data_IF_545299798585
#
_entry.id   IF_545299798585
#
_cell.length_a   1.000
_cell.length_b   1.000
_cell.length_c   1.000
_cell.angle_alpha   90.00
_cell.angle_beta   90.00
_cell.angle_gamma   90.00
#
_symmetry.space_group_name_H-M   'P 1'
#
loop_
_entity.id
_entity.type
_entity.pdbx_description
1 polymer ?
#
# COMPACT_ATOMS: atom_id res chain seq x y z
N UNK A 1 38.85 29.63 13.58
CA UNK A 1 37.77 29.96 14.41
C UNK A 1 37.46 28.47 14.72
N UNK A 2 37.53 28.44 15.60
CA UNK A 2 36.26 27.20 16.67
C UNK A 2 34.94 27.30 16.03
N UNK A 3 34.35 26.87 15.33
CA UNK A 3 32.63 26.69 15.58
C UNK A 3 32.42 26.11 16.08
N UNK A 4 32.05 26.41 17.52
CA UNK A 4 31.16 25.29 18.73
C UNK A 4 29.97 24.81 18.43
N UNK A 5 30.29 23.82 18.01
CA UNK A 5 28.94 22.82 17.27
C UNK A 5 28.04 23.18 18.54
N UNK A 6 27.62 23.25 19.63
CA UNK A 6 26.93 23.91 20.23
C UNK A 6 25.93 24.72 20.28
N UNK A 7 26.87 25.55 19.73
CA UNK A 7 25.87 26.96 19.31
C UNK A 7 25.26 26.84 18.00
N UNK A 8 25.84 25.95 17.12
CA UNK A 8 25.32 25.50 15.73
C UNK A 8 24.08 24.86 15.58
N UNK A 9 24.07 23.90 16.62
CA UNK A 9 22.92 23.16 16.91
C UNK A 9 21.61 23.92 17.71
N UNK A 10 22.21 25.02 18.18
CA UNK A 10 21.15 25.51 19.42
C UNK A 10 20.78 26.77 18.12
N UNK A 11 21.59 27.41 17.41
CA UNK A 11 20.81 28.18 16.31
C UNK A 11 19.88 27.61 15.33
N UNK A 12 20.34 26.38 14.82
CA UNK A 12 19.32 25.44 13.98
C UNK A 12 18.12 24.79 14.72
N UNK A 13 18.24 24.79 16.01
CA UNK A 13 16.59 24.62 16.95
C UNK A 13 15.77 25.69 16.96
N UNK A 14 16.48 26.81 17.28
CA UNK A 14 15.59 28.00 17.22
C UNK A 14 14.98 28.13 15.99
N UNK A 15 15.47 27.84 15.07
CA UNK A 15 15.46 28.37 13.45
C UNK A 15 14.45 27.13 13.24
N UNK A 16 14.10 26.20 13.85
CA UNK A 16 13.32 25.07 13.47
C UNK A 16 12.04 25.37 14.29
N UNK A 17 12.35 25.74 15.78
CA UNK A 17 10.97 26.09 16.22
C UNK A 17 10.19 27.39 16.12
N UNK A 18 10.85 28.73 15.50
CA UNK A 18 10.48 29.78 15.16
C UNK A 18 9.87 29.29 13.55
N UNK A 19 9.55 28.37 12.91
CA UNK A 19 8.96 28.19 11.39
C UNK A 19 7.86 27.40 12.07
N UNK A 20 7.74 26.46 12.55
CA UNK A 20 6.76 26.05 13.12
C UNK A 20 5.65 26.79 13.94
N UNK A 21 6.52 27.75 14.62
CA UNK A 21 5.42 28.62 15.75
C UNK A 21 4.89 29.78 14.54
N UNK A 22 5.75 29.88 13.05
CA UNK A 22 4.72 31.03 12.44
C UNK A 22 3.90 30.23 11.17
N UNK A 23 3.82 28.61 11.29
CA UNK A 23 2.69 27.93 10.78
C UNK A 23 1.96 27.54 10.65
N UNK A 24 0.44 27.75 10.29
CA UNK A 24 -0.60 27.27 10.55
C UNK A 24 -0.69 25.56 11.55
N UNK A 25 -0.93 25.29 12.53
CA UNK A 25 -1.19 24.17 12.69
C UNK A 25 -1.73 22.78 12.39
N UNK A 26 -2.60 23.44 11.59
CA UNK A 26 -3.41 21.83 10.77
C UNK A 26 -2.74 22.26 9.46
N UNK A 27 -2.08 23.00 8.80
CA UNK A 27 -1.18 22.75 8.06
C UNK A 27 0.45 22.06 8.43
N UNK A 28 1.12 21.92 9.54
CA UNK A 28 2.11 21.87 9.71
C UNK A 28 1.73 19.92 9.93
N UNK A 29 0.28 19.84 10.42
CA UNK A 29 0.07 18.43 10.65
C UNK A 29 -0.34 18.03 9.19
N UNK A 30 -0.83 18.61 8.28
CA UNK A 30 -0.82 18.04 6.89
C UNK A 30 0.17 17.79 5.79
N UNK A 31 1.26 18.53 5.99
CA UNK A 31 2.72 18.56 5.70
C UNK A 31 3.22 17.21 6.45
N UNK A 32 3.42 17.30 7.72
CA UNK A 32 4.14 15.95 8.46
C UNK A 32 3.49 14.62 8.39
N UNK A 33 2.19 14.45 7.69
CA UNK A 33 1.28 13.28 7.29
C UNK A 33 1.91 13.12 6.18
N UNK A 34 1.92 13.89 5.25
CA UNK A 34 2.33 13.99 3.59
C UNK A 34 3.76 13.31 3.74
N UNK A 35 5.27 14.09 4.42
CA UNK A 35 6.16 13.52 4.69
C UNK A 35 6.11 12.30 4.90
N UNK A 36 5.69 11.75 6.08
CA UNK A 36 5.38 10.50 6.42
C UNK A 36 5.31 9.61 5.32
N UNK A 37 4.02 10.01 4.91
CA UNK A 37 3.82 8.62 3.27
C UNK A 37 4.56 8.79 2.29
N UNK A 38 5.20 9.89 1.81
CA UNK A 38 6.47 9.94 1.45
C UNK A 38 7.45 8.95 1.95
N UNK A 39 8.30 9.00 2.99
CA UNK A 39 9.00 8.03 3.71
C UNK A 39 8.80 6.81 3.61
N UNK A 40 7.46 6.43 3.89
CA UNK A 40 7.15 5.51 3.77
C UNK A 40 6.97 4.73 2.74
N UNK A 41 6.42 5.56 1.59
CA UNK A 41 6.67 4.98 0.11
C UNK A 41 8.32 4.65 -0.28
N UNK A 42 9.60 5.47 -0.39
CA UNK A 42 10.38 5.28 -0.46
C UNK A 42 11.26 4.41 0.12
N UNK A 43 10.39 3.65 1.89
CA UNK A 43 10.99 2.23 2.62
C UNK A 43 10.41 1.33 1.38
N UNK A 44 9.12 1.28 1.42
CA UNK A 44 8.28 0.59 0.92
C UNK A 44 9.11 -0.01 -1.02
N UNK A 45 10.02 0.83 -1.47
CA UNK A 45 10.74 0.63 -3.32
C UNK A 45 11.68 0.23 -2.32
N UNK A 46 12.71 0.45 -1.57
CA UNK A 46 13.91 -0.35 -1.41
C UNK A 46 13.74 -1.87 -0.83
N UNK A 47 13.13 -1.79 0.02
CA UNK A 47 12.57 -3.25 0.28
C UNK A 47 12.10 -4.20 -0.13
N UNK A 48 11.74 -3.40 -1.21
CA UNK A 48 11.14 -4.32 -2.49
C UNK A 48 12.58 -5.16 -3.57
N UNK A 49 12.89 -3.76 -3.79
CA UNK A 49 14.30 -4.12 -4.27
C UNK A 49 15.88 -5.14 -3.51
N UNK A 50 15.72 -5.06 -2.61
CA UNK A 50 16.81 -5.65 -1.85
C UNK A 50 15.95 -6.99 -1.03
N UNK A 51 14.73 -7.40 -1.05
CA UNK A 51 14.12 -8.47 -0.08
C UNK A 51 13.54 -7.55 1.21
N UNK A 52 13.24 -8.31 1.69
CA UNK A 52 13.03 -8.16 3.63
C UNK A 52 13.83 -8.22 4.39
N UNK A 53 14.35 -6.87 4.90
CA UNK A 53 15.74 -7.35 5.97
C UNK A 53 15.48 -7.74 6.76
N UNK A 54 16.33 -8.60 7.78
CA UNK A 54 16.14 -9.27 8.30
C UNK A 54 16.70 -9.03 9.54
N UNK A 55 18.07 -7.67 9.56
CA UNK A 55 18.28 -7.36 10.49
C UNK A 55 18.14 -5.76 10.51
N UNK A 56 18.28 -4.79 11.64
CA UNK A 56 18.12 -3.65 12.05
C UNK A 56 19.92 -3.31 11.45
N UNK A 57 19.87 -1.77 10.78
CA UNK A 57 21.24 -1.63 10.61
C UNK A 57 22.03 -0.92 12.17
N UNK A 58 21.15 -1.42 12.95
CA UNK A 58 21.50 -1.00 14.57
C UNK A 58 22.35 -2.54 15.11
N UNK A 59 22.50 -3.64 14.45
CA UNK A 59 22.86 -5.14 14.54
C UNK A 59 21.53 -5.66 15.93
N UNK A 60 20.52 -4.42 15.59
CA UNK A 60 19.28 -5.40 16.35
C UNK A 60 17.90 -6.49 15.62
N UNK A 61 17.69 -7.38 16.06
CA UNK A 61 16.35 -8.27 15.48
C UNK A 61 15.25 -7.61 14.76
N UNK A 62 15.13 -7.38 13.85
CA UNK A 62 13.61 -6.91 13.80
C UNK A 62 12.15 -7.71 14.08
N UNK A 63 12.06 -6.99 15.17
CA UNK A 63 10.87 -8.15 15.81
C UNK A 63 9.49 -7.71 15.51
N UNK A 64 8.69 -8.35 14.61
CA UNK A 64 7.27 -8.24 14.02
C UNK A 64 6.31 -7.71 15.35
N UNK A 65 6.78 -8.22 16.35
CA UNK A 65 5.97 -7.13 17.72
C UNK A 65 6.71 -5.94 18.30
N UNK A 66 5.69 -5.12 18.61
CA UNK A 66 6.14 -3.65 18.71
C UNK A 66 6.72 -3.53 19.98
N UNK A 67 7.82 -3.36 20.32
CA UNK A 67 8.76 -2.83 21.15
C UNK A 67 8.79 -1.11 20.67
N UNK A 68 8.50 -0.73 20.29
CA UNK A 68 8.31 1.04 20.22
C UNK A 68 9.99 0.78 19.28
N UNK A 69 10.69 0.35 18.89
CA UNK A 69 12.07 0.83 18.44
C UNK A 69 12.21 -0.21 17.05
N UNK A 70 11.92 -1.48 16.94
CA UNK A 70 11.92 -2.06 15.51
C UNK A 70 10.90 -2.28 15.04
N UNK A 71 9.81 -1.55 15.44
CA UNK A 71 8.65 -2.48 14.54
C UNK A 71 8.28 -2.35 13.18
N UNK A 72 8.60 -3.29 12.41
CA UNK A 72 8.64 -3.36 10.79
C UNK A 72 7.01 -3.94 10.41
N UNK A 73 6.08 -2.92 10.41
CA UNK A 73 4.91 -3.99 9.71
C UNK A 73 4.14 -2.22 9.19
N UNK A 74 4.20 -1.73 7.66
CA UNK A 74 3.17 -1.15 7.16
C UNK A 74 2.82 -2.50 5.86
N UNK A 75 3.24 -2.71 5.24
CA UNK A 75 3.34 -3.58 3.86
C UNK A 75 2.79 -5.00 4.23
N UNK A 76 3.61 -5.76 5.35
CA UNK A 76 2.75 -7.22 5.38
C UNK A 76 1.54 -7.12 5.51
N UNK A 77 1.08 -6.74 6.60
CA UNK A 77 -0.39 -6.23 7.06
C UNK A 77 -0.98 -5.78 5.36
N UNK A 78 -0.95 -4.23 4.49
CA UNK A 78 -1.10 -4.33 3.73
C UNK A 78 -1.36 -5.04 2.23
N UNK A 79 -0.45 -5.64 2.41
CA UNK A 79 0.05 -6.98 1.25
C UNK A 79 -1.60 -8.04 1.52
N UNK A 80 -0.97 -8.36 3.13
CA UNK A 80 -2.42 -9.79 3.28
C UNK A 80 -4.12 -8.94 3.39
N UNK A 81 -4.29 -7.97 3.63
CA UNK A 81 -5.44 -7.10 3.30
C UNK A 81 -5.67 -7.00 1.63
N UNK A 82 -4.66 -7.13 1.03
CA UNK A 82 -5.11 -6.95 -0.57
C UNK A 82 -5.24 -8.64 -1.46
N UNK A 83 -4.00 -9.47 -0.83
CA UNK A 83 -4.33 -10.76 -0.91
C UNK A 83 -5.88 -11.24 -0.59
N UNK A 84 -6.16 -11.22 0.54
CA UNK A 84 -7.35 -11.21 0.84
C UNK A 84 -8.61 -10.94 0.04
N UNK A 85 -8.38 -9.70 -0.17
CA UNK A 85 -9.47 -8.99 -0.97
C UNK A 85 -9.56 -9.54 -2.70
N UNK A 86 -8.05 -9.50 -3.13
CA UNK A 86 -8.13 -11.10 -4.17
C UNK A 86 -8.95 -11.81 -4.16
N UNK A 87 -8.41 -12.88 -3.38
CA UNK A 87 -9.05 -14.06 -2.79
C UNK A 87 -10.56 -13.90 -3.43
N UNK A 88 -11.04 -12.97 -2.06
CA UNK A 88 -12.65 -12.88 -2.71
C UNK A 88 -13.24 -12.96 -3.63
N UNK A 89 -12.50 -12.17 -4.84
CA UNK A 89 -12.93 -11.55 -6.00
C UNK A 89 -12.60 -12.93 -7.08
N UNK A 90 -11.69 -13.39 -6.54
CA UNK A 90 -11.47 -15.04 -7.80
C UNK A 90 -12.13 -15.51 -7.16
N UNK A 91 -12.74 -16.19 -5.99
CA UNK A 91 -13.94 -17.16 -5.68
C UNK A 91 -15.07 -16.61 -6.68
N UNK A 92 -15.85 -15.40 -6.62
CA UNK A 92 -17.00 -15.37 -7.10
C UNK A 92 -16.83 -15.21 -8.17
N UNK A 93 -15.23 -14.85 -9.11
CA UNK A 93 -15.68 -15.34 -10.45
C UNK A 93 -14.98 -16.58 -10.90
N UNK A 94 -15.29 -17.61 -9.73
CA UNK A 94 -14.93 -19.00 -10.45
C UNK A 94 -16.08 -19.64 -10.26
N UNK A 95 -17.19 -19.25 -9.50
CA UNK A 95 -18.32 -19.48 -9.35
C UNK A 95 -18.89 -19.64 -10.54
N UNK A 96 -19.00 -18.17 -11.08
CA UNK A 96 -19.41 -17.68 -12.72
C UNK A 96 -19.40 -18.20 -13.38
N UNK A 97 -17.29 -19.13 -13.99
CA UNK A 97 -16.72 -19.70 -15.06
C UNK A 97 -17.34 -21.08 -14.90
N UNK A 98 -18.34 -21.42 -13.60
CA UNK A 98 -18.57 -22.82 -13.82
C UNK A 98 -20.21 -23.00 -14.37
N UNK A 99 -20.61 -21.67 -14.55
CA UNK A 99 -22.30 -21.54 -15.01
C UNK A 99 -21.56 -21.49 -16.63
N UNK A 100 -20.49 -20.69 -17.22
CA UNK A 100 -20.33 -20.06 -18.65
C UNK A 100 -20.70 -21.56 -19.50
N UNK A 101 -20.48 -22.93 -19.52
CA UNK A 101 -20.78 -23.48 -20.36
C UNK A 101 -22.25 -23.99 -20.52
N UNK A 102 -23.08 -23.69 -19.46
CA UNK A 102 -24.82 -23.88 -19.69
C UNK A 102 -25.20 -22.50 -20.12
N UNK A 103 -25.00 -21.18 -19.56
CA UNK A 103 -25.29 -20.85 -20.70
C UNK A 103 -24.67 -20.22 -22.42
N UNK A 104 -23.50 -20.54 -22.54
CA UNK A 104 -23.14 -20.75 -23.55
C UNK A 104 -24.21 -21.76 -24.35
N UNK A 105 -24.67 -23.34 -23.83
CA UNK A 105 -25.73 -24.35 -24.07
C UNK A 105 -26.68 -23.62 -25.04
N UNK A 106 -27.21 -22.74 -23.83
CA UNK A 106 -28.64 -21.82 -24.10
C UNK A 106 -28.53 -20.76 -25.14
N UNK A 107 -27.57 -20.04 -24.92
CA UNK A 107 -27.10 -18.98 -26.61
C UNK A 107 -27.26 -19.99 -27.55
N UNK A 108 -26.29 -20.92 -27.70
CA UNK A 108 -26.41 -22.07 -29.13
C UNK A 108 -27.67 -21.76 -29.44
N UNK A 109 -28.60 -22.54 -28.42
CA UNK A 109 -30.12 -23.32 -28.90
C UNK A 109 -30.82 -22.15 -28.78
N UNK A 110 -30.54 -21.00 -28.82
CA UNK A 110 -31.28 -19.98 -28.96
C UNK A 110 -30.94 -19.45 -30.40
N UNK A 111 -29.95 -18.96 -30.80
CA UNK A 111 -29.80 -18.88 -32.08
C UNK A 111 -29.46 -19.66 -32.98
N UNK A 112 -29.98 -20.98 -33.06
CA UNK A 112 -30.23 -22.10 -33.67
C UNK A 112 -31.86 -22.08 -34.11
N UNK A 113 -32.49 -21.52 -33.33
CA UNK A 113 -33.90 -21.49 -32.97
C UNK A 113 -34.63 -20.40 -33.52
N UNK A 114 -33.85 -18.90 -33.67
CA UNK A 114 -33.99 -18.00 -34.24
C UNK A 114 -33.65 -17.75 -35.78
N UNK A 115 -32.34 -18.60 -36.19
CA UNK A 115 -32.19 -19.04 -37.93
C UNK A 115 -33.13 -19.69 -38.43
N UNK A 116 -33.62 -20.89 -37.84
CA UNK A 116 -34.83 -22.19 -38.42
C UNK A 116 -36.15 -20.43 -38.28
N UNK A 117 -36.59 -19.79 -37.59
CA UNK A 117 -37.17 -18.76 -38.01
C UNK A 117 -37.22 -18.24 -38.91
N UNK A 118 -36.11 -17.37 -39.20
CA UNK A 118 -36.14 -16.73 -40.46
C UNK A 118 -35.75 -17.81 -41.71
N UNK A 119 -35.65 -18.58 -41.51
CA UNK A 119 -35.66 -19.54 -42.78
C UNK A 119 -37.10 -20.27 -42.87
N UNK A 120 -37.93 -20.12 -42.32
CA UNK A 120 -39.37 -21.05 -42.30
C UNK A 120 -40.36 -19.74 -42.63
N UNK A 121 -40.02 -18.74 -42.63
CA UNK A 121 -41.06 -17.06 -42.82
C UNK A 121 -40.49 -16.75 -44.50
#
# INVERSE_FOLDING_TARGET
MRFDTVDFVDQITVGITRRRSEMDPATEIRETKRKKEYINMLANVADSETGIPTRCPCGGRIIHEADGLHYRQPWVIGVEEHIERLTRRVEEVEVLIKFVPEVNYKIQRLEVADLEKLCFD
#
